data_IF_520237669760
#
_entry.id   IF_520237669760
#
_cell.length_a   1.000
_cell.length_b   1.000
_cell.length_c   1.000
_cell.angle_alpha   90.00
_cell.angle_beta   90.00
_cell.angle_gamma   90.00
#
_symmetry.space_group_name_H-M   'P 1'
#
loop_
_entity.id
_entity.type
_entity.pdbx_description
1 polymer ?
#
# COMPACT_ATOMS: atom_id res chain seq x y z
N UNK A 1 10.81 -18.48 16.23
CA UNK A 1 11.52 -17.24 16.58
C UNK A 1 10.11 -16.65 16.76
N UNK A 2 8.67 -16.76 17.32
CA UNK A 2 8.33 -16.08 17.21
C UNK A 2 7.76 -14.66 17.38
N UNK A 3 7.31 -14.16 16.75
CA UNK A 3 6.98 -12.74 16.66
C UNK A 3 6.07 -11.84 16.80
N UNK A 4 6.10 -12.01 18.33
CA UNK A 4 4.76 -11.11 18.62
C UNK A 4 4.42 -9.95 18.34
N UNK A 5 3.69 -9.71 16.92
CA UNK A 5 3.86 -7.97 16.66
C UNK A 5 2.86 -7.68 17.83
N UNK A 6 3.19 -6.90 18.97
CA UNK A 6 3.04 -6.36 19.65
C UNK A 6 1.96 -5.43 19.58
N UNK A 7 1.93 -4.97 18.23
CA UNK A 7 0.61 -3.85 17.48
C UNK A 7 -0.75 -4.45 17.08
N UNK A 8 -0.62 -5.12 16.82
CA UNK A 8 -1.88 -6.03 16.83
C UNK A 8 -2.68 -6.17 17.80
N UNK A 9 -2.19 -6.20 19.04
CA UNK A 9 -3.20 -6.60 20.31
C UNK A 9 -3.46 -5.01 20.76
N UNK A 10 -2.90 -3.90 20.56
CA UNK A 10 -3.45 -2.58 20.93
C UNK A 10 -3.94 -1.75 20.03
N UNK A 11 -4.01 -2.58 18.60
CA UNK A 11 -4.77 -0.97 17.85
C UNK A 11 -6.25 -1.46 18.18
N UNK A 12 -6.74 -1.50 19.55
CA UNK A 12 -7.89 -1.59 20.17
C UNK A 12 -7.67 -0.72 20.95
N UNK A 13 -7.00 0.02 20.93
CA UNK A 13 -6.77 1.23 22.10
C UNK A 13 -7.08 2.44 21.68
N UNK A 14 -8.57 2.37 22.22
CA UNK A 14 -9.68 3.66 22.04
C UNK A 14 -9.55 4.67 21.45
N UNK A 15 -10.02 5.61 19.88
CA UNK A 15 -9.76 6.10 19.92
C UNK A 15 -9.58 7.52 21.17
N UNK A 16 -8.56 8.61 21.89
CA UNK A 16 -8.73 9.08 22.63
C UNK A 16 -9.05 10.58 22.04
N UNK A 17 -10.02 10.99 23.01
CA UNK A 17 -10.44 13.04 22.70
C UNK A 17 -9.60 13.46 23.13
N UNK A 18 -9.48 14.35 22.46
CA UNK A 18 -9.11 15.81 23.22
C UNK A 18 -9.16 16.56 24.13
N UNK A 19 -8.34 17.38 25.00
CA UNK A 19 -9.31 17.91 26.08
C UNK A 19 -9.68 19.14 26.17
N UNK A 20 -10.52 18.99 24.49
CA UNK A 20 -11.69 20.23 24.47
C UNK A 20 -13.16 19.13 24.30
N UNK A 21 -12.61 17.70 24.01
CA UNK A 21 -14.02 16.58 23.77
C UNK A 21 -14.48 16.77 22.78
N UNK A 22 -13.90 17.34 21.35
CA UNK A 22 -14.46 17.17 19.94
C UNK A 22 -13.59 16.36 19.29
N UNK A 23 -12.29 15.87 19.47
CA UNK A 23 -11.87 15.48 17.99
C UNK A 23 -10.97 14.29 18.28
N UNK A 24 -10.78 13.37 17.34
CA UNK A 24 -10.22 12.25 17.85
C UNK A 24 -9.07 12.29 17.78
N UNK A 25 -7.71 11.67 17.86
CA UNK A 25 -6.67 11.70 17.77
C UNK A 25 -6.23 10.39 17.50
N UNK A 26 -5.41 10.18 16.58
CA UNK A 26 -5.10 9.26 15.87
C UNK A 26 -3.06 8.83 16.37
N UNK A 27 -2.86 7.71 16.26
CA UNK A 27 -1.06 7.33 16.31
C UNK A 27 -1.13 7.28 14.77
N UNK A 28 0.36 7.89 14.34
CA UNK A 28 0.68 7.32 13.07
C UNK A 28 1.00 6.44 12.89
N UNK A 29 1.26 5.27 11.66
CA UNK A 29 1.80 4.33 11.63
C UNK A 29 3.12 4.25 11.68
N UNK A 30 3.45 5.31 10.72
CA UNK A 30 4.81 5.49 10.35
C UNK A 30 6.14 6.19 11.59
N UNK A 31 5.33 7.19 12.45
CA UNK A 31 5.96 7.64 13.09
C UNK A 31 5.63 7.66 14.71
N UNK A 32 4.40 7.42 15.09
CA UNK A 32 3.73 7.07 16.18
C UNK A 32 3.48 8.26 17.08
N UNK A 33 3.58 9.59 16.28
CA UNK A 33 2.72 10.83 16.53
C UNK A 33 1.91 10.89 16.93
N UNK A 34 0.94 11.20 17.96
CA UNK A 34 -0.40 11.53 17.58
C UNK A 34 -0.66 13.07 16.74
N UNK A 35 -1.54 12.79 15.78
CA UNK A 35 -2.12 13.70 14.66
C UNK A 35 -3.30 13.86 15.12
N UNK A 36 -3.99 15.02 14.73
CA UNK A 36 -5.67 15.48 14.31
C UNK A 36 -5.87 14.56 12.57
N UNK A 37 -7.16 14.22 12.71
CA UNK A 37 -7.87 14.35 11.69
C UNK A 37 -7.86 15.54 10.47
N UNK A 38 -8.06 15.01 9.51
CA UNK A 38 -8.53 16.01 8.63
C UNK A 38 -10.05 15.87 8.20
N UNK A 39 -10.95 16.99 8.94
CA UNK A 39 -11.95 16.72 9.16
C UNK A 39 -12.52 17.63 7.57
N UNK A 40 -13.02 16.42 6.42
CA UNK A 40 -13.42 17.69 5.17
C UNK A 40 -14.89 17.65 5.60
N UNK A 41 -15.46 18.75 5.33
CA UNK A 41 -17.05 19.27 5.18
C UNK A 41 -17.72 18.11 4.28
N UNK A 42 -17.32 18.05 3.43
CA UNK A 42 -17.58 17.10 2.30
C UNK A 42 -17.74 15.76 3.16
N UNK A 43 -16.86 15.07 4.00
CA UNK A 43 -17.46 13.97 4.59
C UNK A 43 -18.07 13.95 5.61
N UNK A 44 -18.45 14.80 6.61
CA UNK A 44 -19.19 14.90 7.16
C UNK A 44 -20.60 14.58 6.55
N UNK A 45 -21.16 16.04 5.32
CA UNK A 45 -22.61 15.43 5.10
C UNK A 45 -22.60 13.73 4.50
N UNK A 46 -22.21 13.25 4.16
CA UNK A 46 -21.71 12.00 3.35
C UNK A 46 -21.54 11.00 4.19
N UNK A 47 -21.77 10.92 5.16
CA UNK A 47 -21.33 10.21 6.61
C UNK A 47 -19.94 9.42 5.79
N UNK A 48 -19.38 9.41 5.04
CA UNK A 48 -18.47 8.74 4.61
C UNK A 48 -17.03 9.24 5.12
N UNK A 49 -16.66 8.71 6.07
CA UNK A 49 -15.23 8.66 6.67
C UNK A 49 -13.92 8.24 6.25
N UNK A 50 -13.57 8.81 5.53
CA UNK A 50 -12.04 8.67 5.24
C UNK A 50 -11.22 8.14 5.86
N UNK A 51 -10.69 7.52 6.57
CA UNK A 51 -9.24 6.50 7.96
C UNK A 51 -8.33 7.09 7.03
N UNK A 52 -7.64 7.74 7.80
CA UNK A 52 -5.92 8.21 7.85
C UNK A 52 -5.53 7.88 8.77
N UNK A 53 -4.46 6.63 7.90
CA UNK A 53 -3.23 6.15 8.88
C UNK A 53 -2.11 6.52 9.54
N UNK A 54 -1.75 7.86 9.20
CA UNK A 54 -0.20 8.04 8.65
C UNK A 54 -0.79 9.75 8.89
N UNK A 55 0.23 10.42 9.40
CA UNK A 55 -0.11 12.18 9.75
C UNK A 55 0.64 12.61 8.11
N UNK A 56 0.17 13.74 7.95
CA UNK A 56 0.53 14.72 6.77
C UNK A 56 1.85 14.32 6.05
N UNK A 57 3.01 15.12 7.17
CA UNK A 57 4.24 14.78 7.22
C UNK A 57 4.18 13.50 6.52
N UNK A 58 4.27 12.62 7.11
CA UNK A 58 4.50 11.14 6.69
C UNK A 58 4.06 10.90 5.14
N UNK A 59 2.92 11.11 5.08
CA UNK A 59 1.95 10.75 3.76
C UNK A 59 2.94 11.71 2.21
N UNK A 60 3.23 13.11 2.91
CA UNK A 60 4.16 14.36 1.75
C UNK A 60 5.77 13.38 1.45
N UNK A 61 6.07 12.56 2.15
CA UNK A 61 7.65 11.59 1.68
C UNK A 61 7.21 10.79 0.94
N UNK A 62 5.81 9.75 0.56
CA UNK A 62 5.78 9.17 -0.25
C UNK A 62 5.58 10.22 -1.69
N UNK A 63 6.46 9.93 -2.45
CA UNK A 63 6.66 10.26 -3.96
C UNK A 63 5.59 9.76 -5.02
N UNK A 64 4.25 10.46 -5.57
CA UNK A 64 3.40 9.64 -6.39
C UNK A 64 4.10 9.67 -7.89
N UNK A 65 4.16 8.89 -8.84
CA UNK A 65 4.49 9.18 -9.81
C UNK A 65 3.92 10.07 -10.82
N UNK A 66 4.41 10.89 -11.65
CA UNK A 66 4.08 12.37 -12.10
C UNK A 66 3.16 11.76 -13.23
N UNK A 67 2.44 12.73 -13.58
CA UNK A 67 2.07 12.78 -15.51
C UNK A 67 2.68 12.81 -16.26
N UNK A 68 4.55 12.61 -16.22
CA UNK A 68 5.14 12.32 -17.44
C UNK A 68 5.52 11.28 -16.82
N UNK A 69 5.25 9.97 -17.55
CA UNK A 69 6.18 8.76 -17.85
C UNK A 69 5.92 8.32 -18.39
N UNK A 70 6.64 7.07 -18.61
CA UNK A 70 6.70 5.91 -19.92
C UNK A 70 5.42 5.85 -19.78
N UNK A 71 5.37 5.15 -21.25
CA UNK A 71 3.56 4.70 -21.43
C UNK A 71 3.29 3.20 -21.16
N UNK A 72 4.33 2.65 -20.65
CA UNK A 72 4.47 1.05 -20.92
C UNK A 72 5.10 0.88 -19.18
N UNK A 73 6.05 1.10 -19.05
CA UNK A 73 6.55 0.54 -16.79
C UNK A 73 5.96 1.96 -15.91
N UNK A 74 5.68 2.77 -16.09
CA UNK A 74 5.85 4.02 -15.46
C UNK A 74 6.59 4.92 -15.21
N UNK A 75 7.99 4.54 -15.63
CA UNK A 75 9.28 5.33 -15.20
C UNK A 75 9.65 6.68 -15.02
N UNK A 76 8.70 7.02 -14.02
CA UNK A 76 9.02 8.44 -14.34
C UNK A 76 9.99 9.43 -15.28
N UNK A 77 9.34 10.22 -15.33
CA UNK A 77 9.88 11.62 -15.83
C UNK A 77 10.31 11.52 -17.66
N UNK A 78 9.98 10.10 -18.59
CA UNK A 78 9.58 9.78 -19.61
C UNK A 78 8.60 10.04 -20.70
N UNK A 79 8.52 11.03 -21.49
CA UNK A 79 7.33 11.55 -22.33
C UNK A 79 6.94 10.18 -22.69
N UNK A 80 8.01 9.55 -23.54
CA UNK A 80 8.13 8.50 -24.65
C UNK A 80 8.50 6.95 -23.54
N UNK A 81 8.07 5.48 -24.82
CA UNK A 81 8.73 5.01 -24.08
C UNK A 81 10.08 4.33 -24.03
N UNK A 82 10.62 4.24 -22.99
CA UNK A 82 11.86 4.36 -21.86
C UNK A 82 12.90 3.41 -22.57
N UNK A 83 14.26 3.21 -22.55
CA UNK A 83 15.43 2.55 -23.15
C UNK A 83 15.50 1.21 -22.82
N UNK A 84 14.56 0.93 -21.49
CA UNK A 84 14.52 -0.59 -20.74
C UNK A 84 13.31 -1.00 -21.41
N UNK A 85 12.17 -0.22 -22.14
CA UNK A 85 11.14 -1.03 -22.10
C UNK A 85 11.29 -1.53 -23.95
N UNK A 86 12.14 -0.58 -25.00
CA UNK A 86 12.70 -0.55 -26.13
C UNK A 86 13.42 -2.01 -26.27
N UNK A 87 14.55 -1.94 -25.28
CA UNK A 87 15.16 -2.79 -25.28
C UNK A 87 14.33 -4.33 -25.33
N UNK A 88 13.57 -4.54 -23.53
CA UNK A 88 12.82 -5.76 -23.93
C UNK A 88 11.74 -5.95 -25.16
N UNK A 89 11.10 -5.09 -25.46
CA UNK A 89 10.17 -5.20 -26.69
C UNK A 89 10.67 -5.50 -28.03
N UNK A 90 12.51 -5.22 -28.01
CA UNK A 90 13.24 -5.92 -29.18
C UNK A 90 13.33 -7.21 -28.82
N UNK A 91 13.31 -7.86 -27.47
CA UNK A 91 13.70 -9.00 -27.25
C UNK A 91 12.52 -10.22 -27.01
N UNK A 92 11.48 -9.43 -27.55
CA UNK A 92 10.15 -10.48 -27.84
C UNK A 92 8.97 -10.34 -26.14
N UNK A 93 9.70 -9.18 -25.49
CA UNK A 93 8.89 -9.14 -23.68
C UNK A 93 8.14 -7.80 -23.68
N UNK A 94 6.94 -7.88 -24.04
CA UNK A 94 6.04 -6.88 -23.67
C UNK A 94 5.81 -6.27 -22.20
N UNK A 95 6.25 -5.86 -22.10
CA UNK A 95 6.02 -5.26 -20.31
C UNK A 95 5.26 -3.76 -20.24
N UNK A 96 4.21 -4.20 -19.40
CA UNK A 96 3.33 -3.30 -19.09
C UNK A 96 2.90 -3.61 -17.74
N UNK A 97 3.58 -2.32 -17.07
CA UNK A 97 3.46 -2.09 -15.63
C UNK A 97 3.09 -1.04 -15.04
N UNK A 98 2.08 -1.04 -14.54
CA UNK A 98 1.69 0.39 -13.78
C UNK A 98 2.35 0.72 -12.04
N UNK A 99 2.50 2.22 -11.79
CA UNK A 99 3.00 2.50 -10.50
C UNK A 99 2.21 3.75 -10.11
N UNK A 100 2.04 3.51 -9.05
CA UNK A 100 1.61 4.91 -7.98
C UNK A 100 2.49 5.60 -7.69
N UNK A 101 3.36 5.12 -7.08
CA UNK A 101 4.23 6.01 -6.30
C UNK A 101 5.97 5.95 -6.57
N UNK A 102 7.04 6.38 -6.54
CA UNK A 102 8.23 6.00 -7.05
C UNK A 102 8.96 5.25 -5.54
N UNK A 103 9.93 4.32 -5.78
CA UNK A 103 10.84 3.64 -4.84
C UNK A 103 11.48 4.81 -4.52
N UNK A 104 11.10 5.52 -3.55
CA UNK A 104 12.45 6.58 -2.84
C UNK A 104 13.24 5.76 -1.41
N UNK A 105 13.69 6.85 -0.38
CA UNK A 105 13.69 6.25 0.67
C UNK A 105 12.59 5.64 1.49
N UNK A 106 11.91 6.69 1.80
CA UNK A 106 10.42 6.26 2.54
C UNK A 106 9.47 5.49 1.92
N UNK A 107 9.43 4.88 0.76
CA UNK A 107 9.19 3.75 -0.16
C UNK A 107 9.47 2.46 0.69
N UNK A 108 10.95 2.78 0.34
CA UNK A 108 12.14 1.66 0.88
C UNK A 108 11.88 1.28 2.60
N UNK A 109 11.84 2.16 3.58
CA UNK A 109 11.58 2.09 4.87
C UNK A 109 10.26 1.00 4.82
N UNK A 110 9.20 1.88 4.43
CA UNK A 110 8.04 1.44 4.55
C UNK A 110 7.87 -0.45 3.82
N UNK A 111 8.25 -0.80 2.98
CA UNK A 111 8.65 -1.88 2.61
C UNK A 111 9.45 -2.79 3.57
N UNK A 112 10.78 -2.33 3.93
CA UNK A 112 11.40 -2.83 4.77
C UNK A 112 10.25 -3.47 6.22
N UNK A 113 9.77 -2.70 7.02
CA UNK A 113 9.08 -2.51 8.20
C UNK A 113 7.60 -3.37 7.55
N UNK A 114 7.03 -3.06 6.81
CA UNK A 114 5.62 -4.16 5.85
C UNK A 114 6.39 -5.39 5.80
N UNK A 115 7.28 -5.72 5.03
CA UNK A 115 7.35 -7.35 4.95
C UNK A 115 8.56 -8.02 5.48
N UNK A 116 9.82 -7.47 6.67
CA UNK A 116 10.79 -8.11 7.11
C UNK A 116 10.13 -7.98 8.78
N UNK A 117 9.39 -6.52 9.21
CA UNK A 117 9.25 -6.62 10.49
C UNK A 117 7.81 -7.02 10.93
N UNK A 118 7.18 -7.46 10.15
CA UNK A 118 5.62 -8.08 9.72
C UNK A 118 4.82 -7.34 10.30
N UNK A 119 5.07 -5.80 9.88
CA UNK A 119 3.69 -4.78 10.52
C UNK A 119 2.24 -4.42 9.76
N UNK A 120 1.82 -6.03 9.65
CA UNK A 120 0.36 -6.30 8.94
C UNK A 120 -0.43 -4.76 8.62
N UNK A 121 -0.57 -3.72 9.69
CA UNK A 121 -1.37 -2.95 9.66
C UNK A 121 -1.00 -1.71 8.65
N UNK A 122 0.61 -1.72 8.24
CA UNK A 122 0.86 -0.67 6.87
C UNK A 122 0.24 -1.06 5.89
N UNK A 123 -0.21 -2.12 5.46
CA UNK A 123 -0.92 -2.51 4.39
C UNK A 123 -2.17 -1.51 4.03
N UNK A 124 -2.86 -0.62 5.01
CA UNK A 124 -3.73 0.18 5.17
C UNK A 124 -3.49 1.41 4.63
N UNK A 125 -2.28 1.40 4.41
CA UNK A 125 -1.80 3.23 3.95
C UNK A 125 -2.01 3.34 2.71
N UNK A 126 -1.71 2.26 1.84
CA UNK A 126 -1.64 2.31 0.49
C UNK A 126 -3.29 1.85 -0.16
N UNK A 127 -4.24 1.18 0.31
CA UNK A 127 -5.30 0.25 -0.02
C UNK A 127 -6.12 1.40 -0.75
N UNK A 128 -6.60 2.64 -0.06
CA UNK A 128 -7.49 2.92 -1.05
C UNK A 128 -6.87 3.82 -2.12
N UNK A 129 -5.51 3.92 -2.56
CA UNK A 129 -4.78 4.42 -3.60
C UNK A 129 -5.05 3.34 -4.59
N UNK A 130 -4.53 2.52 -4.21
CA UNK A 130 -4.48 0.70 -4.86
C UNK A 130 -6.11 0.56 -5.64
N UNK A 131 -7.19 1.11 -4.54
CA UNK A 131 -8.86 0.59 -4.91
C UNK A 131 -9.17 1.43 -5.80
N UNK A 132 -8.55 2.68 -5.82
CA UNK A 132 -8.80 4.17 -6.71
C UNK A 132 -8.07 3.58 -8.43
N UNK A 133 -7.04 3.10 -8.22
CA UNK A 133 -6.21 2.45 -9.35
C UNK A 133 -6.87 1.39 -10.20
N UNK A 134 -7.76 0.75 -9.10
CA UNK A 134 -8.35 -0.70 -9.55
C UNK A 134 -9.34 -0.33 -10.19
N UNK A 135 -9.91 0.66 -10.27
CA UNK A 135 -11.35 1.14 -10.86
C UNK A 135 -11.29 0.91 -12.43
N UNK A 136 -10.43 1.37 -13.42
CA UNK A 136 -10.25 1.04 -14.13
C UNK A 136 -10.43 -0.41 -14.98
N UNK A 137 -9.81 -1.50 -14.12
CA UNK A 137 -9.90 -2.72 -14.46
C UNK A 137 -11.13 -3.53 -13.89
N UNK A 138 -12.12 -3.32 -13.91
CA UNK A 138 -13.31 -3.51 -13.09
C UNK A 138 -14.06 -4.55 -14.42
N UNK A 139 -13.74 -5.19 -15.19
CA UNK A 139 -13.50 -6.31 -16.40
C UNK A 139 -12.61 -7.37 -16.34
N UNK A 140 -11.45 -7.23 -15.68
CA UNK A 140 -10.36 -7.95 -15.14
C UNK A 140 -10.66 -9.15 -13.89
N UNK A 141 -10.16 -10.20 -14.04
CA UNK A 141 -9.61 -10.84 -12.65
C UNK A 141 -8.58 -10.34 -12.19
N UNK A 142 -8.51 -10.02 -11.40
CA UNK A 142 -7.26 -9.66 -10.09
C UNK A 142 -6.94 -10.93 -9.78
N UNK A 143 -5.07 -11.05 -9.83
CA UNK A 143 -4.65 -12.35 -9.58
C UNK A 143 -3.54 -11.96 -8.08
N UNK A 144 -3.72 -12.61 -7.59
CA UNK A 144 -2.01 -11.84 -6.55
C UNK A 144 -1.33 -12.76 -6.95
N UNK A 145 0.24 -12.40 -6.50
CA UNK A 145 1.58 -12.86 -6.88
C UNK A 145 1.52 -13.81 -5.14
N UNK A 146 1.96 -15.08 -5.43
CA UNK A 146 1.90 -16.20 -5.10
C UNK A 146 3.31 -15.54 -4.10
N UNK A 147 3.65 -16.10 -2.46
CA UNK A 147 4.37 -16.36 -1.46
C UNK A 147 5.13 -17.99 -1.54
N UNK A 148 6.34 -17.73 -1.08
CA UNK A 148 6.95 -19.28 -0.69
C UNK A 148 6.47 -19.41 0.16
N UNK A 149 5.93 -20.92 0.49
CA UNK A 149 5.13 -21.45 2.11
C UNK A 149 6.17 -20.58 3.43
N UNK A 150 7.60 -20.82 3.27
CA UNK A 150 8.51 -20.23 4.49
C UNK A 150 8.50 -18.96 4.61
N UNK A 151 8.11 -18.16 2.84
CA UNK A 151 7.89 -16.78 3.68
C UNK A 151 6.51 -16.05 4.07
N UNK A 152 5.87 -17.29 4.30
CA UNK A 152 4.82 -17.31 4.43
C UNK A 152 4.41 -17.61 6.09
N UNK A 153 5.07 -18.10 6.00
CA UNK A 153 5.80 -18.77 8.17
C UNK A 153 6.12 -17.54 8.27
N UNK A 154 7.34 -17.25 7.83
CA UNK A 154 8.30 -15.72 8.48
C UNK A 154 7.66 -14.91 8.25
N UNK A 155 6.08 -14.47 7.74
CA UNK A 155 5.91 -12.85 7.33
C UNK A 155 4.45 -12.76 8.51
N UNK A 156 3.96 -14.00 8.27
CA UNK A 156 2.71 -14.59 8.57
C UNK A 156 1.80 -14.09 7.64
N UNK A 157 1.94 -13.63 6.71
CA UNK A 157 0.73 -13.07 5.89
C UNK A 157 1.09 -12.79 4.29
N UNK A 158 0.33 -12.61 3.09
CA UNK A 158 0.64 -12.24 1.91
C UNK A 158 0.37 -10.88 1.95
N UNK A 159 1.60 -10.01 1.84
CA UNK A 159 1.87 -8.80 1.36
C UNK A 159 0.77 -8.00 0.12
N UNK A 160 0.57 -8.70 -0.88
CA UNK A 160 -0.22 -8.65 -2.01
C UNK A 160 -2.15 -8.59 -1.35
N UNK A 161 -2.37 -9.73 -1.47
CA UNK A 161 -3.70 -10.11 -0.49
C UNK A 161 -3.94 -9.03 0.19
N UNK A 162 -2.84 -8.86 1.56
CA UNK A 162 -3.26 -7.70 2.74
C UNK A 162 -3.89 -6.66 2.42
N UNK A 163 -3.11 -5.88 1.47
CA UNK A 163 -3.24 -4.71 1.09
C UNK A 163 -4.54 -4.85 0.21
N UNK A 164 -5.37 -5.79 -0.68
CA UNK A 164 -6.51 -5.89 -1.27
C UNK A 164 -7.65 -6.03 -0.37
N UNK A 165 -7.33 -7.09 1.10
CA UNK A 165 -8.31 -6.83 2.15
C UNK A 165 -8.74 -5.99 2.45
N UNK A 166 -7.47 -4.82 2.77
CA UNK A 166 -7.99 -3.42 2.87
C UNK A 166 -8.54 -2.74 2.53
N UNK A 167 -8.06 -2.94 0.78
CA UNK A 167 -9.27 -2.46 -0.22
C UNK A 167 -10.00 -2.06 -0.41
N UNK A 168 -10.75 -3.78 0.54
CA UNK A 168 -11.95 -4.59 -0.21
C UNK A 168 -12.27 -4.51 -1.89
N UNK A 169 -11.08 -5.02 -1.93
CA UNK A 169 -11.00 -4.89 -3.72
C UNK A 169 -10.67 -6.93 -3.77
N UNK A 170 -11.85 -7.19 -4.79
CA UNK A 170 -11.87 -8.77 -4.73
C UNK A 170 -10.69 -9.75 -5.83
N UNK A 171 -10.06 -10.64 -5.51
CA UNK A 171 -9.26 -11.36 -6.03
C UNK A 171 -8.99 -12.27 -5.56
N UNK A 172 -7.95 -13.79 -6.77
CA UNK A 172 -7.75 -15.01 -7.27
C UNK A 172 -7.17 -15.26 -6.30
N UNK A 173 -6.62 -16.42 -6.05
CA UNK A 173 -5.16 -17.06 -5.80
C UNK A 173 -5.22 -18.12 -6.63
N UNK A 174 -4.44 -17.94 -7.35
CA UNK A 174 -4.72 -19.36 -8.57
C UNK A 174 -3.55 -20.16 -8.73
N UNK A 175 -2.28 -19.19 -7.85
CA UNK A 175 -1.13 -19.47 -8.31
C UNK A 175 -0.45 -19.77 -7.47
N UNK A 176 0.41 -21.34 -6.97
CA UNK A 176 1.25 -21.50 -6.25
C UNK A 176 2.82 -21.23 -6.11
N UNK A 177 3.40 -20.54 -5.29
CA UNK A 177 5.13 -21.03 -5.66
C UNK A 177 5.68 -22.03 -5.55
N UNK A 178 6.49 -22.86 -6.06
CA UNK A 178 7.44 -23.80 -6.08
C UNK A 178 8.29 -23.37 -4.69
N UNK A 179 8.56 -23.98 -3.57
CA UNK A 179 9.42 -23.96 -3.45
C UNK A 179 11.18 -24.13 -3.39
N UNK A 180 12.36 -23.21 -4.02
CA UNK A 180 12.82 -23.97 -4.40
C UNK A 180 14.01 -24.70 -3.74
N UNK A 181 14.08 -25.92 -4.54
CA UNK A 181 15.02 -27.03 -4.08
C UNK A 181 16.68 -26.40 -3.67
#
# INVERSE_FOLDING_TARGET
IRWHNKRNEESNKGDKRDESGGRLLKSCLLCDKEFKRSEDFRELILLKTKEEWICKECKEKFEAISDVHCPKCFKDKEEKECKDCKYWSKKGNKVQHEALYRYNEAMKEYFKRYKFEGDRLLGTIFANDIKKAMKKYKSYTILTTPISHEKKEERGFNQVSTILDYGDIKYKNLFKKEDSL
#
